data_IF_309183627360
#
_entry.id   IF_309183627360
#
_cell.length_a   1.000
_cell.length_b   1.000
_cell.length_c   1.000
_cell.angle_alpha   90.00
_cell.angle_beta   90.00
_cell.angle_gamma   90.00
#
_symmetry.space_group_name_H-M   'P 1'
#
loop_
_entity.id
_entity.type
_entity.pdbx_description
1 polymer ?
#
# COMPACT_ATOMS: atom_id res chain seq x y z
N UNK A 1 0.71 -7.09 -2.88
CA UNK A 1 -0.20 -7.00 -3.91
C UNK A 1 -1.66 -6.83 -3.78
N UNK A 2 -2.35 -6.40 -4.73
CA UNK A 2 -3.74 -5.93 -4.71
C UNK A 2 -4.46 -7.10 -4.63
N UNK A 3 -5.84 -7.32 -4.35
CA UNK A 3 -6.81 -8.30 -5.17
C UNK A 3 -6.86 -8.54 -6.42
N UNK A 4 -6.80 -7.81 -7.04
CA UNK A 4 -6.96 -8.09 -8.59
C UNK A 4 -5.41 -9.06 -8.67
N UNK A 5 -4.24 -8.96 -8.22
CA UNK A 5 -2.99 -9.36 -8.49
C UNK A 5 -2.29 -8.48 -9.77
N UNK A 6 -2.80 -7.23 -9.54
CA UNK A 6 -2.29 -6.51 -10.89
C UNK A 6 -1.09 -6.00 -10.58
N UNK A 7 -1.23 -5.02 -9.13
CA UNK A 7 -0.60 -3.96 -8.37
C UNK A 7 -0.20 -4.45 -7.83
N UNK A 8 1.32 -4.39 -7.01
CA UNK A 8 2.57 -4.36 -6.25
C UNK A 8 2.77 -3.24 -5.53
N UNK A 9 2.01 -3.43 -4.17
CA UNK A 9 2.32 -2.25 -3.25
C UNK A 9 3.84 -2.36 -2.52
N UNK A 10 4.13 -1.91 -2.57
CA UNK A 10 5.49 -2.57 -1.53
C UNK A 10 6.33 -1.15 -0.25
N UNK A 11 6.59 -1.48 0.23
CA UNK A 11 6.98 0.09 1.57
C UNK A 11 8.20 0.75 1.00
N UNK A 12 8.41 1.62 0.76
CA UNK A 12 9.89 2.43 0.73
C UNK A 12 9.74 3.36 2.19
N UNK A 13 9.73 2.38 3.16
CA UNK A 13 9.49 2.72 4.87
C UNK A 13 10.58 3.94 5.02
N UNK A 14 11.44 3.98 5.09
CA UNK A 14 12.50 5.48 5.73
C UNK A 14 11.99 6.42 4.41
N UNK A 15 11.23 6.71 3.64
CA UNK A 15 11.10 7.45 2.73
C UNK A 15 8.82 7.81 3.19
N UNK A 16 8.37 7.17 4.30
CA UNK A 16 7.42 7.41 5.03
C UNK A 16 6.65 7.06 3.21
N UNK A 17 6.45 6.42 2.25
CA UNK A 17 5.94 5.69 0.83
C UNK A 17 5.57 4.48 1.04
N UNK A 18 4.50 4.24 -0.46
CA UNK A 18 3.86 2.74 -0.97
C UNK A 18 3.90 3.14 -2.41
N UNK A 19 5.35 2.70 -2.75
CA UNK A 19 5.04 2.36 -4.14
C UNK A 19 4.19 1.55 -4.91
N UNK A 20 3.46 2.13 -5.35
CA UNK A 20 2.35 1.25 -6.23
C UNK A 20 3.27 0.90 -7.76
N UNK A 21 3.28 -0.45 -8.18
CA UNK A 21 3.57 -0.79 -9.53
C UNK A 21 2.62 -1.42 -10.49
N UNK A 22 2.51 -1.13 -11.57
CA UNK A 22 1.30 -2.16 -12.06
C UNK A 22 2.47 -3.43 -12.90
N UNK A 23 1.93 -4.36 -12.62
CA UNK A 23 3.17 -5.45 -12.93
C UNK A 23 2.61 -6.17 -14.62
N UNK A 24 1.29 -5.56 -14.86
CA UNK A 24 1.20 -5.70 -16.46
C UNK A 24 1.91 -4.73 -17.61
N UNK A 25 2.14 -3.24 -17.09
CA UNK A 25 3.09 -2.38 -17.72
C UNK A 25 4.43 -2.36 -17.57
N UNK A 26 4.56 -2.85 -15.86
CA UNK A 26 6.00 -3.18 -15.36
C UNK A 26 6.75 -1.79 -14.96
N UNK A 27 5.38 -0.99 -14.03
CA UNK A 27 5.56 0.29 -14.90
C UNK A 27 5.28 1.00 -12.72
N UNK A 28 5.97 1.91 -12.28
CA UNK A 28 5.71 3.02 -11.24
C UNK A 28 4.05 3.54 -11.81
N UNK A 29 3.32 3.30 -11.04
CA UNK A 29 1.82 3.61 -11.33
C UNK A 29 1.70 4.82 -10.47
N UNK A 30 2.27 4.76 -9.03
CA UNK A 30 1.97 6.10 -7.93
C UNK A 30 3.45 5.86 -6.85
N UNK A 31 3.88 7.05 -6.40
CA UNK A 31 3.77 7.00 -5.16
C UNK A 31 2.97 7.94 -3.95
N UNK A 32 2.74 6.95 -2.96
CA UNK A 32 1.48 7.55 -2.47
C UNK A 32 1.98 7.89 -0.43
N UNK A 33 2.25 8.81 -0.48
CA UNK A 33 2.60 9.69 1.15
C UNK A 33 1.60 8.88 2.46
N UNK A 34 1.87 8.28 3.19
CA UNK A 34 1.55 7.87 4.63
C UNK A 34 1.98 7.75 5.75
N UNK A 35 1.97 7.43 7.29
CA UNK A 35 2.12 7.49 8.03
C UNK A 35 3.65 6.97 7.99
N UNK A 36 4.23 6.90 9.64
CA UNK A 36 6.14 7.02 9.41
C UNK A 36 5.88 6.08 9.75
N UNK A 37 7.15 5.07 8.69
CA UNK A 37 8.02 3.76 8.67
C UNK A 37 6.62 2.89 8.54
N UNK A 38 6.18 2.81 7.28
CA UNK A 38 4.68 1.49 7.29
C UNK A 38 5.91 0.65 6.90
N UNK A 39 5.03 -0.78 7.34
CA UNK A 39 5.34 -1.85 7.27
C UNK A 39 4.13 -2.72 7.16
N UNK A 40 4.08 -3.34 6.11
CA UNK A 40 2.94 -4.22 5.81
C UNK A 40 3.02 -5.30 5.84
N UNK A 41 4.00 -5.89 5.74
CA UNK A 41 4.27 -7.63 5.23
C UNK A 41 4.00 -7.66 4.09
N UNK A 42 2.44 -8.49 3.57
CA UNK A 42 2.55 -8.36 2.48
C UNK A 42 1.14 -7.91 1.90
N UNK A 43 0.78 -6.70 3.55
CA UNK A 43 -0.55 -5.82 3.53
C UNK A 43 -1.80 -7.04 3.56
N UNK A 44 -3.07 -5.95 4.00
CA UNK A 44 -4.38 -6.51 3.59
C UNK A 44 -5.32 -5.99 2.68
N UNK A 45 -5.79 -6.85 1.97
CA UNK A 45 -6.93 -6.72 1.05
C UNK A 45 -8.07 -6.64 1.72
N UNK A 46 -9.45 -5.76 1.33
CA UNK A 46 -10.52 -6.16 1.70
C UNK A 46 -11.23 -4.47 0.84
N UNK A 47 -12.89 -5.12 1.35
CA UNK A 47 -13.56 -4.04 0.33
C UNK A 47 -14.35 -2.84 1.55
N UNK A 48 -13.67 -2.38 1.55
CA UNK A 48 -14.43 -1.18 2.42
C UNK A 48 -15.84 -0.64 1.83
N UNK A 49 -16.57 0.04 2.82
CA UNK A 49 -18.13 -0.08 2.01
C UNK A 49 -18.38 1.84 1.37
N UNK A 50 -17.15 2.53 1.97
CA UNK A 50 -17.30 3.22 1.54
C UNK A 50 -16.38 3.64 -0.16
N UNK A 51 -14.76 3.17 0.21
CA UNK A 51 -13.91 3.40 -0.97
C UNK A 51 -14.06 1.96 -1.97
N UNK A 52 -14.51 1.28 -1.96
CA UNK A 52 -14.71 0.00 -2.17
C UNK A 52 -13.40 -0.99 -2.28
N UNK A 53 -12.87 -1.72 -2.94
CA UNK A 53 -11.65 -2.59 -3.13
C UNK A 53 -10.55 -1.47 -2.66
N UNK A 54 -9.81 -2.08 -1.40
CA UNK A 54 -8.58 -1.31 -0.48
C UNK A 54 -7.51 -2.05 -0.37
N UNK A 55 -6.51 -1.73 0.37
CA UNK A 55 -5.24 -2.87 0.66
C UNK A 55 -4.54 -2.01 2.19
N UNK A 56 -4.47 -2.19 2.97
CA UNK A 56 -4.10 -1.63 4.31
C UNK A 56 -2.44 -1.88 4.76
N UNK A 57 -2.15 -0.78 4.79
CA UNK A 57 -1.02 -1.23 5.76
C UNK A 57 -0.81 -0.70 7.17
N UNK A 58 -0.28 -1.05 8.22
CA UNK A 58 0.04 -0.42 9.91
C UNK A 58 1.65 -0.08 9.62
N UNK A 59 1.58 0.73 10.59
CA UNK A 59 3.31 1.39 10.77
C UNK A 59 3.73 1.22 12.37
N UNK A 60 5.14 1.09 11.97
CA UNK A 60 6.36 0.88 13.03
C UNK A 60 6.19 1.93 13.86
N UNK A 61 6.29 3.43 13.54
CA UNK A 61 6.87 4.71 13.61
C UNK A 61 5.70 5.26 14.31
N UNK A 62 4.42 4.91 14.33
CA UNK A 62 3.35 5.50 14.70
C UNK A 62 2.06 4.29 14.67
N UNK A 63 1.13 4.87 15.59
CA UNK A 63 -0.18 3.91 15.37
C UNK A 63 -1.54 3.95 14.17
N UNK A 64 -1.12 4.58 12.95
CA UNK A 64 -2.01 4.80 11.82
C UNK A 64 -1.96 3.97 10.89
N UNK A 65 -3.23 3.13 10.43
CA UNK A 65 -3.61 2.38 9.18
C UNK A 65 -3.77 3.28 8.22
N UNK A 66 -3.08 3.27 6.96
CA UNK A 66 -3.54 3.80 5.82
C UNK A 66 -4.28 2.47 4.65
N UNK A 67 -5.22 3.14 4.04
CA UNK A 67 -6.10 2.51 3.10
C UNK A 67 -5.64 2.90 1.75
#
# INVERSE_FOLDING_TARGET
WDASKRYVMDAANASDKIAVIDTKEGKLEKLVSVGKVPHPGRGANFVDPQFGPVWATGHLGDETISL
#
